data_IF_208704556151
#
_entry.id   IF_208704556151
#
_cell.length_a   1.000
_cell.length_b   1.000
_cell.length_c   1.000
_cell.angle_alpha   90.00
_cell.angle_beta   90.00
_cell.angle_gamma   90.00
#
_symmetry.space_group_name_H-M   'P 1'
#
loop_
_entity.id
_entity.type
_entity.pdbx_description
1 polymer ?
#
# COMPACT_ATOMS: atom_id res chain seq x y z
N UNK A 1 -13.31 -26.27 56.56
CA UNK A 1 -12.18 -26.11 54.78
C UNK A 1 -11.81 -24.39 55.09
N UNK A 2 -12.88 -23.47 54.94
CA UNK A 2 -12.19 -21.45 55.20
C UNK A 2 -11.49 -21.93 56.52
N UNK A 3 -12.04 -22.04 57.88
CA UNK A 3 -11.96 -21.55 59.14
C UNK A 3 -10.38 -22.03 59.66
N UNK A 4 -9.92 -23.31 58.65
CA UNK A 4 -8.52 -23.97 59.02
C UNK A 4 -7.39 -23.14 58.55
N UNK A 5 -7.76 -22.51 57.25
CA UNK A 5 -6.87 -21.43 56.15
C UNK A 5 -6.17 -20.02 57.12
N UNK A 6 -7.34 -19.56 57.76
CA UNK A 6 -7.32 -18.37 58.75
C UNK A 6 -7.02 -18.73 59.75
N UNK A 7 -6.83 -19.90 60.64
CA UNK A 7 -5.78 -20.11 61.82
C UNK A 7 -4.33 -20.95 61.41
N UNK A 8 -3.89 -21.06 60.06
CA UNK A 8 -2.88 -21.04 59.41
C UNK A 8 -1.74 -20.11 59.43
N UNK A 9 -2.64 -19.11 58.93
CA UNK A 9 -2.24 -17.47 58.77
C UNK A 9 -1.95 -16.90 60.04
N UNK A 10 -2.20 -17.26 61.32
CA UNK A 10 -2.60 -16.48 62.60
C UNK A 10 -1.06 -17.00 63.43
N UNK A 11 -1.17 -18.27 63.09
CA UNK A 11 0.31 -19.28 63.73
C UNK A 11 1.71 -18.81 62.78
N UNK A 12 1.32 -18.13 61.77
CA UNK A 12 2.80 -17.37 60.95
C UNK A 12 3.49 -16.54 61.96
N UNK A 13 4.25 -16.23 62.84
CA UNK A 13 4.69 -15.27 63.59
C UNK A 13 5.51 -14.24 62.46
N UNK A 14 5.05 -13.74 62.03
CA UNK A 14 5.47 -12.27 61.27
C UNK A 14 6.55 -11.76 61.22
N UNK A 15 7.62 -11.71 62.47
CA UNK A 15 8.57 -11.22 63.15
C UNK A 15 10.33 -12.79 62.90
N UNK A 16 10.03 -13.74 62.10
CA UNK A 16 10.73 -14.84 62.03
C UNK A 16 11.73 -14.15 60.73
N UNK A 17 12.98 -14.14 60.77
CA UNK A 17 14.13 -13.54 59.88
C UNK A 17 13.49 -14.58 58.44
N UNK A 18 12.71 -15.82 58.43
CA UNK A 18 12.78 -17.19 57.43
C UNK A 18 10.91 -16.12 56.75
N UNK A 19 10.40 -15.65 57.59
CA UNK A 19 9.02 -15.02 56.72
C UNK A 19 9.58 -13.79 56.32
N UNK A 20 10.35 -13.05 56.67
CA UNK A 20 10.81 -11.62 55.91
C UNK A 20 11.83 -12.03 55.23
N UNK A 21 12.58 -13.05 54.76
CA UNK A 21 13.32 -13.59 53.79
C UNK A 21 12.64 -14.02 52.52
N UNK A 22 11.50 -14.60 52.78
CA UNK A 22 10.83 -15.91 51.72
C UNK A 22 9.41 -14.50 50.93
N UNK A 23 9.01 -13.43 52.21
CA UNK A 23 8.61 -12.34 51.39
C UNK A 23 8.76 -11.53 50.62
N UNK A 24 10.28 -11.29 50.99
CA UNK A 24 11.19 -10.01 50.24
C UNK A 24 11.60 -10.56 49.02
N UNK A 25 12.44 -12.09 49.22
CA UNK A 25 12.40 -12.85 48.07
C UNK A 25 11.13 -13.31 47.21
N UNK A 26 9.72 -13.50 47.34
CA UNK A 26 8.73 -13.38 46.87
C UNK A 26 8.60 -11.65 45.91
N UNK A 27 8.24 -10.96 46.93
CA UNK A 27 8.12 -9.31 46.37
C UNK A 27 9.42 -8.76 45.24
N UNK A 28 10.60 -9.49 45.49
CA UNK A 28 11.43 -8.97 44.62
C UNK A 28 11.40 -10.31 43.50
N UNK A 29 10.90 -10.83 43.07
CA UNK A 29 10.31 -11.93 42.38
C UNK A 29 9.44 -11.26 41.51
N UNK A 30 8.30 -10.88 42.08
CA UNK A 30 7.09 -9.74 41.11
C UNK A 30 7.75 -8.63 41.06
N UNK A 31 8.46 -8.23 41.77
CA UNK A 31 9.08 -6.50 41.08
C UNK A 31 9.97 -6.77 39.72
N UNK A 32 11.19 -8.30 39.56
CA UNK A 32 11.74 -8.42 38.73
C UNK A 32 10.67 -9.23 36.93
N UNK A 33 10.06 -9.46 37.74
CA UNK A 33 9.31 -10.55 36.44
C UNK A 33 7.93 -9.44 36.04
N UNK A 34 7.48 -8.62 36.67
CA UNK A 34 6.61 -7.12 36.40
C UNK A 34 8.10 -6.22 35.46
N UNK A 35 9.25 -6.38 35.98
CA UNK A 35 10.29 -5.68 34.87
C UNK A 35 10.68 -5.93 34.10
N UNK A 36 10.63 -7.24 33.36
CA UNK A 36 11.08 -8.09 32.97
C UNK A 36 9.76 -8.09 31.44
N UNK A 37 8.69 -8.24 31.90
CA UNK A 37 7.06 -8.15 31.70
C UNK A 37 7.39 -6.74 30.58
N UNK A 38 7.48 -5.69 31.72
CA UNK A 38 7.31 -4.35 30.51
C UNK A 38 8.30 -3.66 30.25
N UNK A 39 9.52 -4.62 29.97
CA UNK A 39 10.69 -4.19 29.07
C UNK A 39 10.04 -5.26 27.77
N UNK A 40 9.74 -6.11 28.08
CA UNK A 40 9.63 -7.11 26.61
C UNK A 40 8.25 -6.41 25.99
N UNK A 41 7.52 -5.52 26.70
CA UNK A 41 6.22 -5.13 26.05
C UNK A 41 6.83 -3.47 25.62
N UNK A 42 7.77 -3.00 25.98
CA UNK A 42 8.36 -2.04 25.71
C UNK A 42 9.50 -2.04 24.03
N UNK A 43 9.77 -3.49 23.85
CA UNK A 43 10.66 -3.78 23.00
C UNK A 43 9.93 -4.56 21.95
N UNK A 44 8.35 -5.15 22.06
CA UNK A 44 7.90 -5.79 20.96
C UNK A 44 7.04 -4.63 20.47
N UNK A 45 6.96 -3.45 21.10
CA UNK A 45 6.41 -2.02 20.62
C UNK A 45 7.00 -0.95 19.80
N UNK A 46 8.57 -1.26 19.93
CA UNK A 46 9.77 -1.18 19.26
C UNK A 46 10.37 -1.17 18.25
N UNK A 47 9.79 -3.11 17.70
CA UNK A 47 9.84 -3.69 16.91
C UNK A 47 8.70 -3.48 15.99
N UNK A 48 7.67 -3.60 16.29
CA UNK A 48 6.20 -3.38 15.36
C UNK A 48 6.61 -1.69 14.96
N UNK A 49 7.37 -0.70 15.66
CA UNK A 49 7.17 0.96 15.22
C UNK A 49 8.35 0.33 13.72
N UNK A 50 9.80 -0.03 13.90
CA UNK A 50 10.63 -0.55 13.14
C UNK A 50 10.04 -1.14 11.87
N UNK A 51 9.39 -2.04 11.82
CA UNK A 51 8.71 -2.89 11.10
C UNK A 51 7.75 -2.24 9.94
N UNK A 52 7.21 -1.35 11.12
CA UNK A 52 6.02 -0.49 10.30
C UNK A 52 6.46 0.28 9.49
N UNK A 53 7.58 1.27 9.71
CA UNK A 53 8.42 2.03 9.42
C UNK A 53 9.18 1.57 8.22
N UNK A 54 9.86 0.08 7.94
CA UNK A 54 9.93 -0.31 7.38
C UNK A 54 9.57 -0.25 5.70
N UNK A 55 8.30 -0.80 6.05
CA UNK A 55 7.02 -1.45 5.54
C UNK A 55 6.53 0.05 4.75
N UNK A 56 6.28 1.09 5.43
CA UNK A 56 6.26 2.40 4.82
C UNK A 56 6.89 3.11 3.99
N UNK A 57 8.18 3.12 3.96
CA UNK A 57 9.44 3.40 3.67
C UNK A 57 9.23 2.38 2.05
N UNK A 58 9.08 1.00 2.19
CA UNK A 58 9.49 0.67 0.51
C UNK A 58 8.02 1.10 0.22
N UNK A 59 6.96 1.30 0.53
CA UNK A 59 5.73 1.55 -0.52
C UNK A 59 5.80 2.78 -0.09
N UNK A 60 6.79 3.88 -0.07
CA UNK A 60 6.93 5.63 -0.25
C UNK A 60 7.86 5.64 -1.43
N UNK A 61 8.46 4.68 -1.78
CA UNK A 61 9.51 4.78 -2.16
C UNK A 61 9.33 3.75 -3.82
N UNK A 62 8.30 2.95 -3.31
CA UNK A 62 7.45 2.72 -4.33
C UNK A 62 6.56 3.68 -5.06
N UNK A 63 6.54 4.41 -4.48
CA UNK A 63 5.38 5.92 -5.45
C UNK A 63 6.15 6.60 -6.15
N UNK A 64 7.43 6.60 -5.50
CA UNK A 64 8.59 7.82 -6.35
C UNK A 64 8.86 6.39 -7.40
N UNK A 65 8.99 5.78 -7.53
CA UNK A 65 9.41 4.96 -8.72
C UNK A 65 7.94 5.01 -9.54
N UNK A 66 7.20 4.69 -9.15
CA UNK A 66 6.13 4.70 -9.91
C UNK A 66 5.68 6.41 -10.89
N UNK A 67 5.95 7.66 -9.99
CA UNK A 67 6.17 8.71 -10.32
C UNK A 67 7.29 8.58 -11.52
N UNK A 68 8.56 7.94 -11.22
CA UNK A 68 9.59 8.08 -12.30
C UNK A 68 9.20 7.64 -13.49
N UNK A 69 8.41 6.54 -13.54
CA UNK A 69 7.62 5.36 -14.98
C UNK A 69 6.50 6.26 -15.65
N UNK A 70 5.74 7.13 -14.86
CA UNK A 70 4.73 7.97 -15.45
C UNK A 70 5.55 8.86 -16.25
N UNK A 71 6.86 9.92 -15.73
CA UNK A 71 7.57 10.80 -16.54
C UNK A 71 8.19 9.86 -17.39
N UNK A 72 8.20 8.62 -17.50
CA UNK A 72 9.36 7.82 -18.52
C UNK A 72 8.26 7.59 -19.55
N UNK A 73 7.35 7.39 -19.53
CA UNK A 73 6.14 7.02 -20.47
C UNK A 73 5.31 8.27 -20.95
N UNK A 74 5.51 9.45 -20.40
CA UNK A 74 5.69 10.78 -21.07
C UNK A 74 6.63 11.24 -22.37
N UNK A 75 7.57 10.91 -21.78
CA UNK A 75 8.66 11.25 -22.40
C UNK A 75 8.65 10.10 -23.48
N UNK A 76 8.41 9.18 -23.77
CA UNK A 76 8.40 8.00 -24.46
C UNK A 76 7.28 8.17 -25.81
N UNK A 77 6.00 8.97 -25.06
CA UNK A 77 4.74 9.49 -25.54
C UNK A 77 5.27 10.18 -26.68
N UNK A 78 6.06 11.13 -26.38
CA UNK A 78 6.34 12.58 -26.69
C UNK A 78 7.84 12.30 -27.99
N UNK A 79 8.37 11.61 -27.92
CA UNK A 79 9.60 11.08 -29.42
C UNK A 79 8.77 10.84 -30.47
N UNK A 80 8.78 11.34 -31.45
CA UNK A 80 8.55 11.78 -32.98
C UNK A 80 8.50 10.02 -33.46
N UNK A 81 7.69 9.59 -34.21
CA UNK A 81 7.30 8.47 -34.77
C UNK A 81 8.44 8.03 -35.82
N UNK A 82 9.67 7.94 -35.46
CA UNK A 82 10.49 7.24 -36.70
C UNK A 82 10.46 5.98 -36.15
N UNK A 83 11.67 4.85 -36.50
CA UNK A 83 11.62 3.50 -36.53
C UNK A 83 12.10 2.83 -35.14
N UNK A 84 12.40 4.29 -34.76
CA UNK A 84 12.79 3.79 -32.93
C UNK A 84 11.76 4.14 -31.98
N UNK A 85 10.90 4.17 -32.57
CA UNK A 85 9.41 4.37 -31.28
C UNK A 85 9.45 3.14 -30.79
N UNK A 86 8.75 2.14 -31.18
CA UNK A 86 9.15 0.78 -30.75
C UNK A 86 10.37 0.22 -29.80
N UNK A 87 11.45 0.70 -29.86
CA UNK A 87 11.99 1.01 -28.67
C UNK A 87 12.10 1.99 -27.25
N UNK A 88 11.97 2.80 -28.03
CA UNK A 88 11.71 3.90 -26.58
C UNK A 88 10.45 2.99 -25.49
N UNK A 89 9.20 2.81 -26.21
CA UNK A 89 7.87 2.08 -25.43
C UNK A 89 8.64 0.74 -24.77
N UNK A 90 9.78 -0.15 -24.93
CA UNK A 90 9.97 -1.25 -24.91
C UNK A 90 10.26 -1.30 -22.94
N UNK A 91 10.97 -0.06 -22.60
CA UNK A 91 10.91 0.21 -21.08
C UNK A 91 10.05 0.95 -20.41
N UNK A 92 8.76 1.09 -20.94
CA UNK A 92 8.02 1.73 -20.33
C UNK A 92 6.64 0.27 -19.72
N UNK A 93 6.73 0.15 -18.40
CA UNK A 93 6.10 -0.90 -17.81
C UNK A 93 5.88 -0.35 -16.04
N UNK A 94 4.80 -1.09 -15.76
CA UNK A 94 4.22 -0.83 -14.27
C UNK A 94 5.94 -1.28 -13.49
N UNK A 95 6.88 -0.89 -12.46
CA UNK A 95 7.45 -1.09 -11.59
C UNK A 95 6.93 -2.23 -10.82
N UNK A 96 7.65 -3.34 -10.83
CA UNK A 96 7.56 -4.37 -9.97
C UNK A 96 7.82 -4.54 -8.31
N UNK A 97 6.51 -4.47 -7.67
CA UNK A 97 6.91 -4.13 -6.00
C UNK A 97 7.01 -5.40 -5.42
N UNK A 98 7.37 -5.63 -4.18
CA UNK A 98 7.92 -7.02 -3.80
C UNK A 98 8.66 -6.00 -2.38
N UNK A 99 7.82 -6.43 -1.09
CA UNK A 99 8.82 -6.12 0.35
C UNK A 99 10.06 -7.24 0.16
N UNK A 100 10.33 -6.40 1.23
CA UNK A 100 11.90 -6.48 1.82
C UNK A 100 11.81 -8.21 2.70
N UNK A 101 12.32 -9.19 1.96
CA UNK A 101 12.54 -10.87 2.97
C UNK A 101 13.03 -10.89 4.22
N UNK A 102 13.40 -9.74 4.84
CA UNK A 102 13.43 -9.42 6.25
C UNK A 102 12.75 -8.79 7.34
N UNK A 103 11.42 -8.98 6.91
CA UNK A 103 10.16 -8.25 7.52
C UNK A 103 10.03 -9.27 8.43
N UNK A 104 10.00 -9.02 9.86
CA UNK A 104 9.43 -9.62 10.91
C UNK A 104 7.55 -9.34 11.12
N UNK A 105 7.14 -10.07 10.04
CA UNK A 105 5.39 -9.95 9.91
C UNK A 105 4.61 -10.72 10.86
N UNK A 106 5.23 -11.29 12.25
CA UNK A 106 4.63 -12.01 13.35
C UNK A 106 4.49 -10.78 14.07
N UNK A 107 5.20 -9.83 13.42
CA UNK A 107 5.18 -8.78 15.12
C UNK A 107 4.20 -7.92 14.76
N UNK A 108 3.47 -7.85 13.89
CA UNK A 108 2.09 -7.02 13.21
C UNK A 108 1.06 -7.51 13.11
N UNK A 109 -0.43 -6.97 13.38
CA UNK A 109 -1.31 -7.69 13.30
C UNK A 109 -2.07 -8.68 12.44
N UNK A 110 -2.44 -9.76 11.97
CA UNK A 110 -3.14 -10.31 10.88
C UNK A 110 -3.65 -9.50 9.80
N UNK A 111 -4.89 -8.53 10.08
CA UNK A 111 -5.26 -7.62 9.80
C UNK A 111 -4.37 -6.86 8.87
N UNK A 112 -3.32 -6.30 9.22
CA UNK A 112 -2.50 -5.28 8.77
C UNK A 112 -1.22 -6.43 8.12
N UNK A 113 -1.42 -7.67 8.13
CA UNK A 113 -0.82 -8.56 7.25
C UNK A 113 -1.32 -8.87 6.45
N UNK A 114 -2.63 -8.78 5.81
CA UNK A 114 -3.53 -9.85 4.77
C UNK A 114 -3.34 -7.90 4.11
N UNK A 115 -3.69 -6.77 4.53
CA UNK A 115 -3.96 -5.95 3.65
C UNK A 115 -2.70 -5.41 2.78
N UNK A 116 -1.66 -5.82 3.94
CA UNK A 116 0.04 -5.46 3.15
C UNK A 116 0.46 -6.21 1.99
N UNK A 117 0.22 -7.81 2.13
CA UNK A 117 0.30 -8.75 1.61
C UNK A 117 -0.39 -9.28 -0.10
N UNK A 118 -1.97 -8.48 0.36
CA UNK A 118 -2.36 -8.32 -1.25
C UNK A 118 -2.42 -7.46 -1.79
N UNK A 119 -1.31 -6.47 -1.22
CA UNK A 119 -0.99 -5.14 -2.34
C UNK A 119 0.45 -5.48 -3.64
N UNK A 120 1.08 -6.38 -3.29
CA UNK A 120 1.96 -6.75 -4.47
C UNK A 120 1.41 -8.01 -5.44
N UNK A 121 0.21 -8.16 -5.05
CA UNK A 121 -0.61 -9.08 -5.88
C UNK A 121 -1.55 -8.20 -6.75
N UNK A 122 -2.12 -6.99 -6.05
CA UNK A 122 -2.54 -6.06 -6.57
C UNK A 122 -1.70 -5.04 -7.93
N UNK A 123 -0.57 -5.48 -7.77
CA UNK A 123 0.44 -4.49 -8.56
C UNK A 123 0.47 -5.05 -9.51
N UNK A 124 1.05 -7.03 -9.38
CA UNK A 124 1.27 -7.70 -10.35
C UNK A 124 0.39 -8.22 -11.15
N UNK A 125 -1.47 -7.79 -10.73
CA UNK A 125 -2.89 -7.83 -11.76
C UNK A 125 -2.50 -7.24 -12.69
N UNK A 126 -1.82 -6.01 -12.09
CA UNK A 126 -1.89 -4.37 -13.17
C UNK A 126 -1.23 -4.54 -13.78
N UNK A 127 0.33 -5.24 -13.62
CA UNK A 127 1.07 -5.52 -14.63
C UNK A 127 0.86 -6.07 -15.38
N UNK A 128 0.29 -7.13 -15.30
CA UNK A 128 -0.32 -8.10 -16.25
C UNK A 128 -1.34 -7.79 -17.25
N UNK A 129 -2.17 -7.16 -16.88
CA UNK A 129 -2.76 -6.11 -17.33
C UNK A 129 -2.50 -5.00 -18.35
N UNK A 130 -1.58 -4.80 -18.12
CA UNK A 130 -0.50 -3.45 -19.04
C UNK A 130 -0.09 -4.40 -20.09
N UNK A 131 0.89 -5.43 -20.07
CA UNK A 131 1.21 -6.60 -20.46
C UNK A 131 0.74 -6.89 -21.39
N UNK A 132 -0.68 -7.44 -21.20
CA UNK A 132 -1.55 -7.79 -21.99
C UNK A 132 -2.29 -6.94 -23.14
N UNK A 133 -1.99 -5.58 -22.90
CA UNK A 133 -2.25 -4.51 -23.79
C UNK A 133 -1.30 -4.28 -24.42
N UNK A 134 0.03 -4.08 -24.43
CA UNK A 134 0.95 -4.15 -24.78
C UNK A 134 1.23 -4.95 -26.16
N UNK A 135 0.15 -6.26 -25.98
CA UNK A 135 0.28 -6.76 -27.16
C UNK A 135 -0.72 -6.68 -28.33
N UNK A 136 -1.61 -5.73 -27.97
CA UNK A 136 -2.65 -5.36 -28.65
C UNK A 136 -3.03 -3.94 -29.25
N UNK A 137 -2.17 -3.41 -28.37
CA UNK A 137 -2.66 -1.52 -27.60
C UNK A 137 -1.77 -1.07 -28.77
N UNK A 138 -1.78 0.62 -29.57
CA UNK A 138 -0.85 1.25 -29.97
C UNK A 138 0.20 2.08 -28.76
N UNK A 139 1.37 1.91 -29.27
CA UNK A 139 2.53 2.39 -28.46
C UNK A 139 1.95 3.88 -27.42
N UNK A 140 1.23 4.76 -28.07
CA UNK A 140 1.20 5.94 -27.57
C UNK A 140 -0.30 5.68 -26.54
N UNK A 141 -1.00 4.87 -26.85
CA UNK A 141 -1.89 4.31 -25.65
C UNK A 141 -1.71 3.51 -24.76
N UNK A 142 -0.44 2.46 -25.15
CA UNK A 142 0.48 1.97 -23.85
C UNK A 142 0.78 2.93 -22.99
N UNK A 143 1.85 4.19 -23.18
CA UNK A 143 1.93 4.71 -22.55
C UNK A 143 1.07 5.20 -21.35
N UNK A 144 0.11 6.20 -22.05
CA UNK A 144 -0.93 6.36 -21.69
C UNK A 144 -1.79 5.35 -20.12
N UNK A 145 -1.81 4.29 -20.42
CA UNK A 145 -1.76 2.87 -20.06
C UNK A 145 -1.62 2.97 -18.47
N UNK A 146 0.34 2.79 -18.97
CA UNK A 146 1.02 2.72 -17.90
C UNK A 146 1.02 4.06 -16.63
N UNK A 147 0.97 4.91 -17.46
CA UNK A 147 1.04 6.07 -16.37
C UNK A 147 -0.29 6.28 -15.64
N UNK A 148 -1.61 5.99 -15.97
CA UNK A 148 -3.11 5.39 -15.14
C UNK A 148 -2.28 4.68 -14.20
N UNK A 149 -2.05 3.15 -14.85
CA UNK A 149 -1.92 2.42 -13.51
C UNK A 149 -0.58 2.64 -12.16
N UNK A 150 0.06 3.02 -12.64
CA UNK A 150 1.25 3.42 -12.25
C UNK A 150 0.97 4.66 -11.05
N UNK A 151 -0.08 5.69 -11.29
CA UNK A 151 -0.87 6.80 -10.58
C UNK A 151 -1.22 6.18 -9.34
N UNK A 152 -2.49 5.36 -10.08
CA UNK A 152 -3.09 3.71 -9.19
C UNK A 152 -2.20 3.41 -8.38
N UNK A 153 -1.72 3.01 -8.27
CA UNK A 153 -0.99 2.04 -7.65
C UNK A 153 0.33 3.11 -6.88
N UNK A 154 0.51 4.03 -6.81
CA UNK A 154 1.55 5.05 -6.19
C UNK A 154 0.22 5.76 -5.13
N UNK A 155 -0.59 5.85 -5.90
CA UNK A 155 -2.14 6.09 -4.43
C UNK A 155 -2.29 5.55 -3.89
N UNK A 156 -2.39 4.30 -4.29
CA UNK A 156 -2.70 3.02 -3.18
C UNK A 156 -1.69 2.65 -2.14
N UNK A 157 -0.69 2.91 -2.51
CA UNK A 157 1.02 2.70 -1.91
C UNK A 157 0.59 3.57 -0.91
N UNK A 158 0.81 4.81 -1.44
CA UNK A 158 0.32 5.96 -0.25
C UNK A 158 -0.51 5.92 0.76
N UNK A 159 -1.25 5.72 0.45
CA UNK A 159 -1.90 5.01 1.32
C UNK A 159 -2.23 4.42 2.17
N UNK A 160 -1.50 3.04 2.00
CA UNK A 160 -1.32 2.24 2.81
C UNK A 160 0.27 2.57 3.58
N UNK A 161 0.81 2.83 2.95
CA UNK A 161 1.62 3.36 4.00
C UNK A 161 1.61 4.56 5.08
N UNK A 162 0.87 5.29 4.99
CA UNK A 162 0.10 6.00 5.56
C UNK A 162 -1.11 5.30 6.88
N UNK A 163 -1.80 4.49 6.71
CA UNK A 163 -2.41 3.53 7.01
C UNK A 163 -1.67 2.91 8.46
N UNK A 164 -0.21 2.17 7.74
CA UNK A 164 0.50 1.68 8.73
C UNK A 164 1.35 2.03 9.77
N UNK A 165 1.97 3.33 9.49
CA UNK A 165 2.31 4.33 10.11
C UNK A 165 1.25 4.87 11.13
N UNK A 166 -0.07 5.03 10.83
CA UNK A 166 -0.65 5.91 11.86
C UNK A 166 -0.91 4.64 12.72
N UNK A 167 -1.81 3.50 12.62
CA UNK A 167 -1.95 1.87 13.32
C UNK A 167 -0.79 1.76 14.15
N UNK A 168 0.12 1.81 13.58
CA UNK A 168 1.70 1.14 14.90
C UNK A 168 2.22 2.60 15.20
N UNK A 169 1.69 3.91 15.34
CA UNK A 169 2.50 4.89 16.15
C UNK A 169 4.12 5.27 15.09
N UNK A 170 4.43 4.91 14.12
CA UNK A 170 5.45 4.83 13.67
C UNK A 170 5.67 6.47 13.17
N UNK A 171 6.85 7.31 12.60
CA UNK A 171 6.97 8.66 12.47
C UNK A 171 5.96 8.65 11.46
N UNK A 172 5.43 9.87 11.79
CA UNK A 172 4.68 10.86 10.41
C UNK A 172 5.21 10.72 9.62
N UNK A 173 4.67 10.56 8.18
CA UNK A 173 5.45 10.84 7.00
C UNK A 173 5.60 12.53 6.85
N UNK A 174 6.97 12.73 6.33
CA UNK A 174 6.99 14.32 6.42
C UNK A 174 8.12 14.12 4.81
N UNK A 175 7.16 14.40 3.81
CA UNK A 175 7.71 14.73 2.50
C UNK A 175 8.51 15.52 2.31
N UNK A 176 9.91 14.87 1.85
CA UNK A 176 10.58 16.60 1.08
C UNK A 176 10.28 17.16 0.20
N UNK A 177 11.04 18.50 -0.06
CA UNK A 177 10.39 19.59 -0.92
C UNK A 177 9.65 18.82 -2.57
N UNK A 178 10.63 17.63 -2.95
CA UNK A 178 10.14 17.32 -4.12
C UNK A 178 8.78 16.40 -3.89
N UNK A 179 8.80 15.94 -2.66
CA UNK A 179 7.41 14.95 -3.19
C UNK A 179 6.32 15.31 -2.13
N UNK A 180 5.97 16.36 -1.47
CA UNK A 180 4.84 17.56 -1.13
C UNK A 180 4.33 17.70 -1.91
N UNK A 181 4.03 17.73 -3.38
CA UNK A 181 3.08 17.58 -4.36
C UNK A 181 2.70 16.50 -4.56
N UNK A 182 3.76 15.29 -4.16
CA UNK A 182 2.92 13.97 -4.98
C UNK A 182 1.47 13.46 -5.25
N UNK A 183 0.98 13.70 -3.65
CA UNK A 183 -0.38 13.04 -3.61
C UNK A 183 -1.25 13.75 -3.96
N UNK A 184 -1.26 15.34 -4.51
CA UNK A 184 -1.95 16.16 -5.13
C UNK A 184 -1.87 16.16 -6.37
N UNK A 185 -0.43 15.93 -7.06
CA UNK A 185 0.05 15.54 -8.08
C UNK A 185 -0.98 14.08 -9.00
N UNK A 186 -0.87 12.51 -8.10
CA UNK A 186 -1.23 11.69 -8.31
C UNK A 186 -2.32 12.15 -8.33
N UNK A 187 -3.31 12.38 -7.00
CA UNK A 187 -4.87 12.47 -7.82
C UNK A 187 -5.86 13.48 -8.60
N UNK A 188 -4.97 14.51 -8.96
CA UNK A 188 -5.09 15.78 -10.22
C UNK A 188 -5.22 14.25 -11.42
N UNK A 189 -3.58 14.13 -11.81
CA UNK A 189 -3.39 13.31 -12.74
C UNK A 189 -4.58 11.55 -12.91
N UNK A 190 -4.85 11.01 -11.75
CA UNK A 190 -6.19 9.91 -12.22
C UNK A 190 -6.95 10.57 -12.48
N UNK A 191 -8.21 11.96 -11.80
CA UNK A 191 -9.26 12.51 -12.44
C UNK A 191 -9.08 13.06 -13.52
N UNK A 192 -8.42 13.72 -14.07
CA UNK A 192 -7.74 13.85 -15.68
C UNK A 192 -7.70 12.73 -16.48
N UNK A 193 -7.24 11.70 -16.28
CA UNK A 193 -7.13 10.82 -17.18
C UNK A 193 -8.50 9.88 -17.02
N UNK A 194 -9.47 9.51 -15.86
CA UNK A 194 -10.70 9.57 -15.82
C UNK A 194 -11.73 9.98 -16.33
N UNK A 195 -11.63 11.59 -16.35
CA UNK A 195 -12.42 12.51 -17.14
C UNK A 195 -12.58 12.22 -18.84
N UNK A 196 -11.05 12.27 -19.54
CA UNK A 196 -10.86 11.78 -20.53
C UNK A 196 -11.12 10.03 -21.28
N UNK A 197 -11.43 9.70 -20.30
CA UNK A 197 -11.76 8.10 -20.42
C UNK A 197 -13.48 8.18 -20.72
N UNK A 198 -14.07 8.71 -20.22
CA UNK A 198 -15.77 9.21 -19.71
C UNK A 198 -15.86 9.64 -21.16
N UNK A 199 -15.15 11.00 -21.31
CA UNK A 199 -15.12 11.89 -22.50
C UNK A 199 -15.11 11.02 -24.07
N UNK A 200 -14.29 10.45 -23.79
CA UNK A 200 -13.87 9.30 -25.13
C UNK A 200 -15.26 8.45 -25.08
N UNK A 201 -15.62 7.33 -23.78
CA UNK A 201 -16.65 6.51 -24.33
C UNK A 201 -17.76 7.18 -24.37
N UNK A 202 -18.61 8.89 -24.40
CA UNK A 202 -19.39 9.43 -24.64
C UNK A 202 -19.58 9.64 -26.14
N UNK A 203 -18.15 10.27 -26.50
CA UNK A 203 -18.13 10.41 -27.70
C UNK A 203 -17.98 9.19 -28.57
N UNK A 204 -17.46 8.22 -28.15
CA UNK A 204 -17.80 6.78 -28.65
C UNK A 204 -19.49 6.25 -28.76
N UNK A 205 -20.49 6.45 -27.83
CA UNK A 205 -21.45 6.03 -27.91
C UNK A 205 -22.23 7.28 -28.70
N UNK A 206 -22.03 8.45 -28.75
CA UNK A 206 -22.81 9.64 -29.51
C UNK A 206 -22.33 9.14 -31.54
N UNK A 207 -21.41 8.60 -31.73
CA UNK A 207 -20.83 8.58 -32.48
C UNK A 207 -21.35 6.60 -33.26
N UNK A 208 -21.58 5.89 -32.31
CA UNK A 208 -22.61 4.82 -32.10
C UNK A 208 -23.89 5.02 -32.67
N UNK A 209 -24.85 5.63 -31.98
CA UNK A 209 -26.05 6.15 -32.21
C UNK A 209 -26.14 7.04 -33.35
N UNK A 210 -25.42 8.16 -33.82
CA UNK A 210 -25.58 8.86 -35.05
C UNK A 210 -25.59 7.70 -36.22
N UNK A 211 -24.55 6.69 -36.22
CA UNK A 211 -24.35 5.27 -37.61
C UNK A 211 -25.76 4.49 -37.64
N UNK A 212 -26.70 4.55 -36.10
CA UNK A 212 -27.68 3.78 -36.63
C UNK A 212 -29.01 4.38 -36.43
N UNK A 213 -28.79 5.64 -36.29
CA UNK A 213 -29.89 6.77 -37.69
C UNK A 213 -29.84 6.70 -38.58
N UNK A 214 -27.98 7.29 -39.24
CA UNK A 214 -28.24 6.91 -40.54
C UNK A 214 -28.48 5.68 -41.30
N UNK A 215 -28.09 4.70 -40.60
CA UNK A 215 -28.54 3.64 -41.48
C UNK A 215 -30.30 2.85 -41.23
N UNK A 216 -31.07 3.59 -40.37
CA UNK A 216 -32.37 3.37 -40.53
C UNK A 216 -33.22 4.52 -41.50
N UNK A 217 -32.30 5.61 -41.85
CA UNK A 217 -32.92 6.85 -42.41
C UNK A 217 -32.46 6.02 -44.05
N UNK A 218 -31.45 6.01 -44.20
CA UNK A 218 -30.94 4.76 -45.73
C UNK A 218 -31.94 3.31 -45.91
N UNK A 219 -32.47 3.12 -44.97
CA UNK A 219 -33.22 1.25 -45.26
C UNK A 219 -34.75 2.39 -45.74
N UNK A 220 -35.05 3.17 -45.11
CA UNK A 220 -36.24 4.15 -45.31
C UNK A 220 -36.58 5.02 -46.95
N UNK A 221 -35.26 4.92 -47.48
CA UNK A 221 -35.32 5.58 -49.03
C UNK A 221 -35.25 4.61 -49.79
N UNK A 222 -34.49 3.25 -49.03
CA UNK A 222 -34.52 2.37 -50.57
C UNK A 222 -35.84 1.42 -50.43
N UNK A 223 -36.76 1.66 -49.21
CA UNK A 223 -37.76 1.25 -49.55
C UNK A 223 -39.34 1.88 -49.76
N UNK A 224 -39.08 2.75 -50.64
CA UNK A 224 -39.75 3.73 -51.04
C UNK A 224 -39.36 3.71 -53.14
#
# INVERSE_FOLDING_TARGET
MRQEWLEFLQRVDWNTPVTLALTSAAVGSVITLAWISARDARERKRQRRDTALELALSLESYARTCRTMMHKATWAAAEPVGHLNREASKGVSIPAFAYLDRLHWHVLSREVISELREYPATVHAAREYVEAFREFGEPIDLCGQVEYECAKAAMAALALARATRRRHGAARWKPGAKDSALERELSDFIANAEEKRKESLERRMEATVDRRVDLQRFKQVLSA
#
